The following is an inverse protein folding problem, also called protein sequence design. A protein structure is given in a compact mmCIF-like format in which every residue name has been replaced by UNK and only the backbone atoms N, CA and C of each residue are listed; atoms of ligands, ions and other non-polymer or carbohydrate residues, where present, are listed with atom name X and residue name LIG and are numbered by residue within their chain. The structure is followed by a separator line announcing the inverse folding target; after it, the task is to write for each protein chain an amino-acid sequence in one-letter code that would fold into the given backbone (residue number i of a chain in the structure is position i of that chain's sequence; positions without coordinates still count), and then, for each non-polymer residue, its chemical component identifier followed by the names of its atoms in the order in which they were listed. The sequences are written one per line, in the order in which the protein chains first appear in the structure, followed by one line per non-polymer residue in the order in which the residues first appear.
data_IF_930040176306
#
_entry.id   IF_930040176306
#
_cell.length_a   1.000
_cell.length_b   1.000
_cell.length_c   1.000
_cell.angle_alpha   90.00
_cell.angle_beta   90.00
_cell.angle_gamma   90.00
#
_symmetry.space_group_name_H-M   'P 1'
#
loop_
_entity.id
_entity.type
_entity.pdbx_description
1 polymer ?
#
# COMPACT_ATOMS: atom_id res chain seq x y z
N UNK A 1 -14.62 14.87 16.31
CA UNK A 1 -14.83 13.64 15.66
C UNK A 1 -15.65 12.66 16.57
N UNK A 2 -16.60 12.32 16.26
CA UNK A 2 -17.86 11.84 16.93
C UNK A 2 -17.54 10.19 17.03
N UNK A 3 -17.81 9.38 17.85
CA UNK A 3 -17.80 8.03 18.35
C UNK A 3 -18.17 7.34 17.01
N UNK A 4 -19.05 7.79 15.94
CA UNK A 4 -19.36 6.40 15.45
C UNK A 4 -18.65 6.74 14.11
N UNK A 5 -17.87 8.08 13.72
CA UNK A 5 -16.85 8.41 12.51
C UNK A 5 -15.53 7.83 13.70
N UNK A 6 -14.66 7.63 14.86
CA UNK A 6 -14.05 6.89 14.95
C UNK A 6 -13.92 5.67 15.17
N UNK A 7 -15.12 4.77 15.57
CA UNK A 7 -15.27 3.72 15.15
C UNK A 7 -15.07 3.05 13.44
N UNK A 8 -15.63 3.42 12.90
CA UNK A 8 -15.88 3.76 11.24
C UNK A 8 -13.90 3.91 10.85
N UNK A 9 -13.21 4.76 11.01
CA UNK A 9 -11.97 4.89 11.07
C UNK A 9 -11.36 3.60 11.15
N UNK A 10 -11.75 2.98 12.78
CA UNK A 10 -10.50 1.75 13.19
C UNK A 10 -11.19 0.99 12.60
N UNK A 11 -12.66 0.40 11.96
CA UNK A 11 -12.99 -0.79 11.19
C UNK A 11 -12.56 -0.81 10.25
N UNK A 12 -12.18 0.84 9.00
CA UNK A 12 -11.31 0.70 8.06
C UNK A 12 -10.05 0.52 8.10
N UNK A 13 -9.42 0.53 9.49
CA UNK A 13 -8.12 0.25 9.51
C UNK A 13 -7.68 -1.02 9.96
N UNK A 14 -8.63 -2.01 10.31
CA UNK A 14 -8.78 -3.66 10.28
C UNK A 14 -9.02 -4.09 8.98
N UNK A 15 -9.99 -3.41 7.78
CA UNK A 15 -9.96 -4.10 6.66
C UNK A 15 -9.02 -3.84 5.55
N UNK A 16 -8.30 -1.89 6.31
CA UNK A 16 -6.93 -1.97 5.22
C UNK A 16 -5.95 -2.84 6.03
N UNK A 17 -5.54 -3.06 6.82
CA UNK A 17 -4.78 -3.85 7.45
C UNK A 17 -4.91 -5.55 7.26
N UNK A 18 -5.57 -5.87 6.50
CA UNK A 18 -5.69 -7.42 6.35
C UNK A 18 -6.04 -7.11 4.87
N UNK A 19 -6.31 -6.33 4.14
CA UNK A 19 -6.11 -5.79 2.25
C UNK A 19 -4.69 -5.64 2.48
N UNK A 20 -4.19 -4.83 2.93
CA UNK A 20 -2.99 -4.68 2.52
C UNK A 20 -1.46 -5.80 2.86
N UNK A 21 -2.07 -7.04 4.09
CA UNK A 21 -1.49 -8.10 3.86
C UNK A 21 -1.24 -8.70 2.86
N UNK A 22 -2.55 -9.18 2.54
CA UNK A 22 -2.75 -10.22 1.68
C UNK A 22 -2.68 -9.76 -0.01
N UNK A 23 -3.08 -8.12 0.05
CA UNK A 23 -3.23 -7.88 -1.49
C UNK A 23 -2.69 -6.66 -1.88
N UNK A 24 -2.19 -5.83 -0.66
CA UNK A 24 -1.56 -4.70 -1.24
C UNK A 24 -2.37 -3.27 -1.47
N UNK A 25 -3.93 -3.32 -0.84
CA UNK A 25 -4.61 -2.25 -1.42
C UNK A 25 -5.13 -1.41 -0.09
N UNK A 26 -4.72 -1.43 1.20
CA UNK A 26 -5.08 -1.29 1.98
C UNK A 26 -5.58 0.32 2.16
N UNK A 27 -4.78 1.16 1.51
CA UNK A 27 -5.31 2.39 1.17
C UNK A 27 -6.30 2.99 0.72
N UNK A 28 -7.06 2.27 -0.01
CA UNK A 28 -8.19 2.16 -1.00
C UNK A 28 -9.37 1.71 0.18
N UNK A 29 -9.24 1.58 1.41
CA UNK A 29 -10.23 1.62 2.22
C UNK A 29 -10.05 2.70 3.31
N UNK A 30 -8.99 3.28 3.57
CA UNK A 30 -8.83 4.04 5.36
C UNK A 30 -8.94 5.22 4.09
N UNK A 31 -8.11 5.84 2.96
CA UNK A 31 -8.02 6.84 2.45
C UNK A 31 -9.58 7.41 2.22
N UNK A 32 -10.31 6.66 1.40
CA UNK A 32 -11.54 6.79 0.72
C UNK A 32 -12.71 7.60 1.75
N UNK A 33 -12.50 6.58 3.01
CA UNK A 33 -13.27 6.82 4.23
C UNK A 33 -12.96 7.89 4.90
N UNK A 34 -11.70 8.41 4.89
CA UNK A 34 -10.86 9.81 5.85
C UNK A 34 -11.73 11.06 4.71
N UNK A 35 -11.61 10.92 3.04
CA UNK A 35 -12.24 11.88 2.21
C UNK A 35 -13.90 12.03 2.73
N UNK A 36 -14.60 11.11 2.58
CA UNK A 36 -15.95 10.65 3.58
C UNK A 36 -16.01 11.24 4.72
N UNK A 37 -15.63 11.65 5.45
CA UNK A 37 -15.66 12.21 6.70
C UNK A 37 -15.22 13.52 6.42
N UNK A 38 -14.85 14.10 5.44
CA UNK A 38 -14.49 15.86 5.60
C UNK A 38 -13.12 16.59 5.70
N UNK A 39 -12.14 14.54 5.75
CA UNK A 39 -10.37 14.78 6.01
C UNK A 39 -9.82 15.77 4.73
N UNK A 40 -9.15 16.77 4.62
CA UNK A 40 -8.53 17.16 3.46
C UNK A 40 -7.68 16.13 2.82
N UNK A 41 -7.04 16.02 1.97
CA UNK A 41 -7.01 14.91 1.07
C UNK A 41 -5.28 14.73 1.49
N UNK A 42 -4.60 16.19 1.54
CA UNK A 42 -3.08 15.83 1.76
C UNK A 42 -2.62 14.94 3.28
N UNK A 43 -3.62 15.99 4.29
CA UNK A 43 -3.70 15.51 5.68
C UNK A 43 -4.13 13.89 5.83
N UNK A 44 -5.14 13.69 5.05
CA UNK A 44 -6.07 11.76 5.24
C UNK A 44 -4.81 11.28 4.95
N UNK A 45 -3.69 11.42 3.49
CA UNK A 45 -3.00 10.49 3.07
C UNK A 45 -1.58 10.69 3.88
N UNK A 46 -1.33 11.69 4.54
CA UNK A 46 -0.12 11.86 5.38
C UNK A 46 -0.06 10.72 6.67
N UNK A 47 -0.99 11.35 8.09
CA UNK A 47 -1.84 10.33 8.62
C UNK A 47 -2.09 8.62 8.27
N UNK A 48 -2.97 8.57 7.30
CA UNK A 48 -3.38 7.26 6.90
C UNK A 48 -1.45 6.17 6.36
N UNK A 49 -0.98 6.89 5.53
CA UNK A 49 0.40 6.60 5.61
C UNK A 49 1.33 5.74 6.98
N UNK A 50 1.15 6.96 7.93
CA UNK A 50 1.65 5.96 9.60
C UNK A 50 0.86 5.83 9.84
N UNK A 51 -0.44 5.72 9.50
CA UNK A 51 -1.39 4.73 10.21
C UNK A 51 -1.46 3.55 9.82
N UNK A 52 -0.99 3.19 8.38
CA UNK A 52 -0.37 1.49 8.04
C UNK A 52 0.75 1.29 8.19
N UNK A 53 1.35 1.65 9.25
CA UNK A 53 3.04 0.97 9.41
C UNK A 53 3.01 0.56 10.11
N UNK A 54 1.79 0.10 11.22
CA UNK A 54 2.57 -1.04 12.28
C UNK A 54 1.73 -2.42 11.84
N UNK A 55 0.49 -1.89 11.17
CA UNK A 55 -0.29 -2.85 10.13
C UNK A 55 0.36 -3.95 9.89
N UNK A 56 1.62 -2.73 8.80
CA UNK A 56 2.47 -3.41 7.67
C UNK A 56 3.30 -4.44 8.11
N UNK A 57 3.96 -4.13 9.45
CA UNK A 57 4.88 -4.53 10.04
C UNK A 57 4.11 -5.93 11.02
N UNK A 58 2.87 -5.89 10.84
CA UNK A 58 2.04 -6.69 11.57
C UNK A 58 2.04 -7.88 10.59
N UNK A 59 2.11 -7.62 9.40
CA UNK A 59 1.52 -8.51 8.26
C UNK A 59 2.96 -8.93 7.98
N UNK A 60 4.20 -8.06 8.15
CA UNK A 60 5.36 -8.62 7.62
C UNK A 60 6.34 -10.00 8.35
N UNK A 61 5.01 -9.69 10.21
CA UNK A 61 6.19 -10.93 10.90
C UNK A 61 5.00 -11.89 10.95
N UNK A 62 3.42 -11.61 10.37
CA UNK A 62 2.97 -12.77 10.09
C UNK A 62 3.26 -13.45 9.11
N UNK A 63 3.89 -12.97 7.85
CA UNK A 63 4.57 -13.50 7.04
C UNK A 63 6.05 -14.27 7.49
N UNK A 64 6.99 -13.95 8.05
CA UNK A 64 8.24 -14.62 8.40
C UNK A 64 8.66 -15.58 7.76
N UNK A 65 8.09 -16.94 7.80
CA UNK A 65 8.33 -18.06 7.62
C UNK A 65 8.80 -17.67 5.79
N UNK A 66 7.66 -17.47 4.95
CA UNK A 66 7.81 -17.09 3.59
C UNK A 66 9.20 -15.91 3.29
N UNK A 67 9.21 -14.88 4.22
CA UNK A 67 10.87 -13.98 4.36
C UNK A 67 12.34 -14.78 4.15
N UNK A 68 11.92 -16.08 5.21
CA UNK A 68 13.72 -17.11 5.39
C UNK A 68 14.32 -17.19 3.89
N UNK A 69 15.59 -17.36 4.24
CA UNK A 69 16.47 -16.96 2.85
C UNK A 69 16.19 -16.23 1.95
N UNK A 70 15.28 -14.90 1.92
CA UNK A 70 15.33 -13.85 1.00
C UNK A 70 16.09 -12.54 1.46
N UNK A 71 16.62 -12.63 2.52
CA UNK A 71 17.42 -11.10 3.50
C UNK A 71 18.22 -10.63 2.18
N UNK A 72 18.91 -11.36 1.27
CA UNK A 72 19.70 -10.39 0.27
C UNK A 72 18.68 -9.87 -0.65
N UNK A 73 18.20 -10.28 -1.06
CA UNK A 73 16.52 -9.91 -2.08
C UNK A 73 16.01 -8.63 -1.38
N UNK A 74 15.62 -8.76 0.22
CA UNK A 74 14.78 -7.88 0.20
C UNK A 74 15.57 -6.68 0.62
N UNK A 75 16.92 -6.50 1.54
CA UNK A 75 17.92 -5.67 1.49
C UNK A 75 18.30 -4.63 0.03
N UNK A 76 18.38 -5.30 -0.81
CA UNK A 76 18.64 -4.48 -2.51
C UNK A 76 17.28 -4.25 -2.94
N UNK A 77 16.62 -4.83 -2.35
CA UNK A 77 15.31 -4.27 -3.11
C UNK A 77 14.61 -2.82 -1.95
N UNK A 78 15.00 -3.19 -0.57
CA UNK A 78 14.74 -1.46 0.02
C UNK A 78 15.55 -0.24 -0.48
N UNK A 79 16.29 -0.87 -0.75
CA UNK A 79 17.26 0.23 -1.28
C UNK A 79 16.21 1.13 -2.20
N UNK A 80 16.08 0.83 -3.79
CA UNK A 80 15.41 1.25 -4.34
C UNK A 80 13.75 1.36 -3.96
N UNK A 81 13.20 0.74 -3.36
CA UNK A 81 11.75 1.37 -2.83
C UNK A 81 11.73 2.13 -1.82
N UNK A 82 12.86 2.69 -0.98
CA UNK A 82 12.94 3.85 -0.23
C UNK A 82 13.02 4.82 -0.78
N UNK A 83 14.44 4.95 -1.80
CA UNK A 83 15.06 6.09 -2.26
C UNK A 83 13.03 6.47 -3.33
N UNK A 84 13.19 6.02 -3.83
CA UNK A 84 11.15 6.00 -4.43
C UNK A 84 10.52 6.74 -3.42
N UNK A 85 10.30 5.49 -2.25
CA UNK A 85 9.21 6.24 -1.65
C UNK A 85 9.73 7.70 -0.92
N UNK A 86 10.88 7.95 -0.74
CA UNK A 86 11.21 9.01 0.11
C UNK A 86 11.03 9.96 -1.33
N UNK A 87 11.49 10.20 -2.62
CA UNK A 87 11.20 11.36 -3.25
C UNK A 87 9.72 11.64 -3.71
N UNK A 88 8.71 10.46 -3.66
CA UNK A 88 7.21 10.57 -3.63
C UNK A 88 6.82 11.49 -2.43
N UNK A 89 7.38 11.10 -1.38
CA UNK A 89 6.57 11.96 -0.11
C UNK A 89 7.08 13.16 -0.45
N UNK A 90 8.60 13.40 -0.68
CA UNK A 90 8.82 15.03 -0.83
C UNK A 90 8.41 15.58 -2.15
N UNK A 91 7.71 15.21 -3.09
CA UNK A 91 7.02 15.44 -4.42
C UNK A 91 5.69 15.90 -3.71
N UNK A 92 4.60 14.70 -3.04
CA UNK A 92 3.69 15.18 -2.73
C UNK A 92 3.96 16.84 -1.30
N UNK A 93 4.49 16.71 -0.82
CA UNK A 93 5.13 18.05 -0.14
C UNK A 93 5.38 19.19 -0.77
N UNK A 94 6.35 19.02 -2.02
CA UNK A 94 6.62 20.36 -2.38
C UNK A 94 5.52 21.06 -3.61
N UNK A 95 4.49 19.42 -4.21
CA UNK A 95 3.75 20.08 -5.26
C UNK A 95 2.38 21.07 -4.57
N UNK A 96 1.95 21.96 -4.75
CA UNK A 96 0.86 22.50 -4.29
C UNK A 96 -0.30 21.55 -4.22
N UNK A 97 -1.08 21.98 -3.25
CA UNK A 97 -2.18 20.87 -2.09
C UNK A 97 -2.82 20.80 -3.32
N UNK A 98 -3.40 22.05 -4.41
CA UNK A 98 -4.49 21.79 -5.25
C UNK A 98 -4.33 20.99 -6.26
N UNK A 99 -2.96 20.29 -6.70
CA UNK A 99 -2.54 19.79 -7.57
C UNK A 99 -2.91 18.11 -7.00
N UNK A 100 -2.45 17.66 -5.65
CA UNK A 100 -2.98 16.40 -4.88
C UNK A 100 -4.76 16.14 -4.99
N UNK A 101 -5.85 17.34 -4.68
CA UNK A 101 -6.70 17.01 -4.46
C UNK A 101 -7.22 16.94 -6.05
N UNK A 102 -6.69 17.46 -7.52
CA UNK A 102 -7.20 17.25 -8.34
C UNK A 102 -6.84 15.94 -9.05
N UNK A 103 -5.60 15.15 -8.61
CA UNK A 103 -5.60 14.31 -8.69
C UNK A 103 -6.05 13.21 -8.39
N UNK A 104 -6.23 13.14 -7.02
CA UNK A 104 -7.10 12.09 -6.53
C UNK A 104 -7.98 10.94 -7.23
N UNK A 105 -8.63 11.58 -7.63
CA UNK A 105 -10.08 11.00 -8.00
C UNK A 105 -9.58 9.98 -9.40
N UNK A 106 -8.63 10.57 -10.07
CA UNK A 106 -8.34 9.47 -10.90
C UNK A 106 -6.99 8.29 -10.18
N UNK A 107 -6.12 8.97 -8.99
CA UNK A 107 -5.18 7.77 -8.49
C UNK A 107 -6.58 6.76 -7.87
N UNK A 108 -7.64 7.17 -7.18
CA UNK A 108 -8.06 6.10 -6.70
C UNK A 108 -9.02 5.44 -7.46
N UNK A 109 -9.57 6.01 -8.55
CA UNK A 109 -10.00 4.96 -10.34
C UNK A 109 -8.84 3.92 -10.17
N UNK A 110 -7.25 4.54 -10.48
CA UNK A 110 -6.22 3.95 -11.01
C UNK A 110 -5.77 2.39 -10.18
N UNK A 111 -6.26 2.57 -8.90
CA UNK A 111 -5.90 1.80 -7.53
C UNK A 111 -7.00 0.40 -7.65
N UNK A 112 -8.61 1.25 -7.70
CA UNK A 112 -9.48 0.18 -8.04
C UNK A 112 -9.24 -0.44 -9.38
N UNK A 113 -8.85 -0.11 -10.47
CA UNK A 113 -8.85 -0.59 -11.59
C UNK A 113 -7.34 -1.48 -11.21
N UNK A 114 -6.43 -1.47 -11.01
CA UNK A 114 -5.05 -2.50 -10.31
C UNK A 114 -6.06 -3.77 -10.09
N UNK A 115 -6.73 -3.49 -8.65
CA UNK A 115 -7.44 -4.46 -7.73
C UNK A 115 -8.10 -5.24 -8.92
N UNK A 116 -8.79 -5.09 -9.51
CA UNK A 116 -9.68 -5.50 -10.43
C UNK A 116 -9.16 -6.29 -11.20
N UNK A 117 -7.54 -5.92 -12.01
CA UNK A 117 -7.26 -6.72 -12.88
C UNK A 117 -6.35 -7.59 -12.35
N UNK A 118 -5.59 -7.46 -11.05
CA UNK A 118 -4.72 -7.96 -10.07
C UNK A 118 -4.68 -9.46 -10.18
N UNK A 119 -6.36 -10.43 -9.99
CA UNK A 119 -6.14 -12.03 -10.35
C UNK A 119 -6.14 -12.52 -11.65
N UNK A 120 -6.23 -11.33 -12.55
CA UNK A 120 -6.26 -12.02 -13.59
C UNK A 120 -4.02 -11.86 -14.05
N UNK A 121 -3.71 -11.16 -13.82
CA UNK A 121 -2.29 -10.63 -13.89
C UNK A 121 -1.75 -11.74 -12.97
N UNK A 122 -1.76 -12.30 -11.77
CA UNK A 122 -1.44 -13.06 -10.85
C UNK A 122 -1.42 -14.52 -11.50
N UNK A 123 -2.88 -14.74 -12.15
CA UNK A 123 -2.81 -16.18 -13.07
C UNK A 123 -1.82 -16.04 -13.70
N UNK A 124 -1.83 -14.75 -14.89
CA UNK A 124 -0.79 -15.58 -16.16
C UNK A 124 0.41 -15.43 -15.62
N UNK A 125 0.63 -14.91 -14.22
CA UNK A 125 1.98 -14.80 -14.39
C UNK A 125 2.40 -16.32 -13.45
N UNK A 126 1.47 -16.99 -12.42
CA UNK A 126 1.75 -18.16 -12.28
C UNK A 126 1.83 -19.58 -13.04
N UNK A 127 1.06 -19.07 -14.11
CA UNK A 127 1.11 -19.95 -15.15
C UNK A 127 2.01 -20.25 -16.01
N UNK A 128 3.29 -18.86 -16.23
CA UNK A 128 4.19 -18.49 -17.01
C UNK A 128 5.33 -19.08 -16.27
N UNK A 129 5.22 -19.11 -15.03
CA UNK A 129 6.23 -19.75 -13.61
C UNK A 129 6.20 -21.23 -14.15
N UNK A 130 5.12 -21.69 -13.75
CA UNK A 130 4.91 -23.20 -14.25
C UNK A 130 5.49 -23.80 -15.79
N UNK A 131 4.80 -22.71 -16.61
CA UNK A 131 6.06 -23.52 -18.20
C UNK A 131 7.40 -23.43 -18.01
N UNK A 132 7.65 -22.67 -17.28
CA UNK A 132 9.38 -22.01 -17.02
C UNK A 132 9.83 -23.08 -16.59
N UNK A 133 9.19 -23.73 -15.11
CA UNK A 133 9.66 -24.83 -14.84
C UNK A 133 9.49 -25.83 -15.17
N UNK A 134 8.45 -26.15 -16.29
CA UNK A 134 8.53 -27.24 -17.15
C UNK A 134 9.87 -27.41 -18.26
N UNK A 135 9.60 -26.06 -18.66
CA UNK A 135 10.91 -26.25 -19.38
C UNK A 135 11.91 -26.89 -19.39
N UNK A 136 12.74 -26.64 -17.76
CA UNK A 136 13.79 -26.57 -17.17
C UNK A 136 14.81 -25.50 -17.45
N UNK A 137 14.36 -24.29 -17.06
CA UNK A 137 14.66 -23.16 -17.87
C UNK A 137 15.06 -22.48 -16.20
N UNK A 138 16.67 -22.46 -16.10
CA UNK A 138 16.93 -22.20 -14.81
C UNK A 138 16.26 -20.83 -14.36
N UNK A 139 15.41 -20.07 -13.52
CA UNK A 139 15.27 -19.15 -13.03
C UNK A 139 16.19 -17.97 -13.44
N UNK A 140 15.87 -16.68 -14.17
CA UNK A 140 17.08 -15.88 -14.18
C UNK A 140 16.71 -15.29 -13.08
N UNK A 141 17.32 -15.48 -11.55
CA UNK A 141 17.36 -14.41 -10.40
C UNK A 141 17.20 -12.69 -10.78
N UNK A 142 17.90 -12.33 -12.16
CA UNK A 142 18.32 -10.94 -12.28
C UNK A 142 17.67 -10.30 -13.65
N UNK A 143 16.20 -10.18 -13.09
CA UNK A 143 15.64 -9.35 -14.13
C UNK A 143 16.01 -7.80 -13.52
N UNK A 144 16.83 -6.78 -14.31
CA UNK A 144 17.79 -6.25 -14.03
C UNK A 144 16.74 -4.93 -14.17
N UNK A 145 15.58 -4.84 -14.65
CA UNK A 145 14.53 -4.10 -14.88
C UNK A 145 13.46 -4.09 -13.41
N UNK A 146 14.19 -5.06 -12.82
CA UNK A 146 13.13 -5.25 -11.67
C UNK A 146 13.70 -3.94 -10.40
N UNK A 147 14.47 -3.66 -9.93
CA UNK A 147 15.31 -2.53 -9.15
C UNK A 147 14.44 -1.16 -9.67
N UNK A 148 14.92 -0.98 -10.79
CA UNK A 148 14.32 0.59 -11.33
C UNK A 148 12.30 0.65 -11.37
N UNK A 149 12.07 -0.83 -11.59
CA UNK A 149 10.82 -0.56 -11.38
C UNK A 149 10.19 -0.56 -9.78
N UNK A 150 11.21 -1.58 -9.20
CA UNK A 150 10.32 -0.99 -7.71
C UNK A 150 10.73 -0.15 -7.49
N UNK A 151 11.59 0.76 -7.70
CA UNK A 151 12.21 2.57 -7.24
C UNK A 151 10.93 2.97 -7.74
N UNK A 152 10.41 3.24 -9.14
CA UNK A 152 8.99 3.58 -9.49
C UNK A 152 8.17 3.49 -8.72
N UNK A 153 7.29 2.30 -7.98
CA UNK A 153 6.33 1.37 -7.09
C UNK A 153 7.30 2.29 -5.75
N UNK A 154 8.24 2.61 -5.37
CA UNK A 154 8.30 3.60 -4.13
C UNK A 154 8.01 5.03 -4.25
N UNK A 155 7.86 5.23 -5.51
CA UNK A 155 7.87 6.40 -5.92
C UNK A 155 6.44 6.93 -5.96
N UNK A 156 5.49 6.04 -6.56
CA UNK A 156 4.39 6.03 -6.53
C UNK A 156 3.23 5.80 -4.77
N UNK A 157 4.13 5.07 -4.16
CA UNK A 157 4.18 4.68 -2.67
C UNK A 157 3.83 5.24 -1.84
N UNK A 158 5.24 6.62 -1.82
CA UNK A 158 5.57 7.86 -1.08
C UNK A 158 4.62 8.67 -1.49
N UNK A 159 3.81 9.08 -2.48
CA UNK A 159 3.29 9.76 -2.84
C UNK A 159 1.87 9.64 -2.46
N UNK A 160 1.53 8.60 -2.83
CA UNK A 160 -0.11 8.04 -2.36
C UNK A 160 -0.30 6.74 -2.01
N UNK A 161 0.41 5.67 -2.33
CA UNK A 161 0.70 4.55 -1.55
C UNK A 161 -0.55 3.84 -1.97
N UNK A 162 -1.32 4.15 -2.24
CA UNK A 162 -2.66 3.24 -3.25
C UNK A 162 -2.64 1.87 -3.69
N UNK A 163 -3.17 0.57 -3.71
CA UNK A 163 -3.00 -0.43 -4.55
C UNK A 163 -1.38 -0.45 -5.07
N UNK A 164 -0.35 0.65 -4.28
CA UNK A 164 1.47 -0.11 -4.80
C UNK A 164 1.81 -1.70 -4.07
N UNK A 165 1.02 -1.91 -3.24
CA UNK A 165 1.16 -3.89 -3.85
C UNK A 165 1.24 -4.56 -4.70
N UNK A 166 -0.29 -3.72 -5.23
CA UNK A 166 -0.43 -5.06 -6.03
C UNK A 166 0.67 -4.68 -7.64
N UNK A 167 0.98 -2.78 -7.64
CA UNK A 167 2.22 -2.73 -8.59
C UNK A 167 3.42 -3.36 -8.07
N UNK A 168 3.62 -3.71 -6.91
CA UNK A 168 4.83 -4.43 -6.28
C UNK A 168 4.86 -6.10 -7.10
N UNK A 169 3.62 -6.41 -6.83
CA UNK A 169 3.55 -8.12 -7.20
C UNK A 169 2.98 -8.22 -8.22
N UNK A 170 3.22 -7.32 -9.42
CA UNK A 170 2.83 -8.14 -10.80
C UNK A 170 4.54 -7.46 -11.07
N UNK A 171 5.22 -6.66 -10.80
CA UNK A 171 6.51 -6.77 -10.85
C UNK A 171 7.39 -7.86 -10.26
N UNK A 172 7.23 -8.07 -8.94
CA UNK A 172 7.82 -9.07 -8.34
C UNK A 172 7.73 -10.69 -9.15
N UNK A 173 6.53 -10.45 -9.64
CA UNK A 173 5.88 -11.92 -10.20
C UNK A 173 6.25 -12.33 -11.45
N UNK A 174 6.80 -11.14 -11.83
CA UNK A 174 6.75 -11.60 -13.60
C UNK A 174 8.58 -11.46 -13.61
N UNK A 175 9.15 -10.82 -12.59
CA UNK A 175 10.66 -10.63 -12.80
C UNK A 175 11.20 -11.03 -11.67
N UNK A 176 10.66 -12.18 -10.47
CA UNK A 176 11.28 -12.31 -9.51
C UNK A 176 10.56 -14.08 -9.71
N UNK A 177 11.61 -14.89 -9.65
CA UNK A 177 11.39 -16.47 -9.64
C UNK A 177 11.31 -17.09 -8.23
N UNK A 178 10.18 -16.72 -7.88
CA UNK A 178 9.48 -17.13 -6.38
C UNK A 178 8.28 -17.52 -6.01
N UNK A 179 7.86 -18.39 -5.64
CA UNK A 179 6.10 -18.19 -5.30
C UNK A 179 5.33 -17.24 -4.78
N UNK A 180 4.21 -17.12 -4.99
CA UNK A 180 3.75 -15.40 -4.89
C UNK A 180 3.40 -14.98 -3.69
N UNK A 181 3.57 -16.59 -2.55
CA UNK A 181 2.84 -16.61 -1.07
C UNK A 181 4.63 -15.80 -0.50
N UNK A 182 5.49 -16.37 -1.19
CA UNK A 182 7.11 -15.60 -1.10
C UNK A 182 7.30 -14.09 -1.09
N UNK A 183 6.85 -14.03 -2.54
CA UNK A 183 7.01 -12.51 -3.05
C UNK A 183 5.94 -11.51 -1.97
N UNK A 184 4.99 -12.04 -1.62
CA UNK A 184 3.65 -11.18 -0.83
C UNK A 184 4.28 -11.12 0.39
N UNK A 185 5.32 -11.98 0.99
CA UNK A 185 6.12 -11.34 2.20
C UNK A 185 7.14 -10.48 2.14
N UNK A 186 8.03 -10.19 0.84
CA UNK A 186 8.71 -9.22 0.68
C UNK A 186 7.87 -8.27 0.45
N UNK A 187 6.59 -8.00 -0.29
CA UNK A 187 5.71 -6.94 -0.69
C UNK A 187 5.62 -6.70 0.43
N UNK A 188 4.90 -6.71 1.85
CA UNK A 188 4.82 -6.82 2.94
C UNK A 188 5.75 -5.48 3.72
N UNK A 189 6.97 -5.62 3.30
CA UNK A 189 7.82 -5.44 4.14
C UNK A 189 8.53 -4.17 3.49
N UNK A 190 8.06 -4.31 2.33
CA UNK A 190 8.63 -3.23 1.13
C UNK A 190 7.31 -1.60 1.23
N UNK A 191 6.05 -2.29 1.51
CA UNK A 191 5.24 -1.60 1.96
C UNK A 191 5.37 -0.50 3.25
N UNK A 192 5.74 -1.37 3.92
CA UNK A 192 5.36 -0.84 5.29
C UNK A 192 6.58 -0.17 5.66
N UNK A 193 8.18 -0.48 4.67
CA UNK A 193 9.32 0.80 4.85
C UNK A 193 8.76 1.79 4.13
N UNK A 194 8.18 1.33 2.72
CA UNK A 194 7.86 2.95 1.62
C UNK A 194 7.05 3.80 3.23
N UNK A 195 6.04 3.75 3.57
CA UNK A 195 4.83 4.51 4.20
C UNK A 195 5.64 4.70 5.62
N UNK A 196 6.85 4.09 6.39
CA UNK A 196 7.30 4.48 7.46
C UNK A 196 8.21 5.44 7.04
N UNK A 197 9.15 5.58 6.01
CA UNK A 197 10.00 6.57 5.38
C UNK A 197 9.07 7.67 4.98
N UNK A 198 8.01 7.46 4.25
CA UNK A 198 7.31 8.88 3.83
C UNK A 198 6.34 9.40 5.23
N UNK A 199 5.97 8.29 5.84
CA UNK A 199 5.50 8.77 7.03
C UNK A 199 6.42 9.64 8.03
N UNK A 200 7.43 9.45 7.75
CA UNK A 200 9.01 10.40 8.89
C UNK A 200 8.84 11.55 8.28
N UNK A 201 9.41 11.73 6.78
CA UNK A 201 9.01 12.50 6.19
C UNK A 201 8.32 13.57 6.19
N UNK A 202 6.83 13.21 6.25
CA UNK A 202 5.91 14.13 6.58
C UNK A 202 5.63 14.66 7.83
N UNK A 203 6.14 13.82 9.09
CA UNK A 203 6.25 14.36 10.30
C UNK A 203 7.21 15.10 10.33
N UNK A 204 8.28 14.80 9.91
CA UNK A 204 9.88 15.65 10.33
C UNK A 204 9.67 17.27 9.52
N UNK A 205 9.13 17.12 8.04
CA UNK A 205 8.06 18.38 7.03
C UNK A 205 7.94 19.25 7.63
N UNK A 206 6.40 18.48 8.27
CA UNK A 206 5.13 19.34 8.63
C UNK A 206 5.55 19.88 9.99
N UNK A 207 6.37 19.27 11.09
CA UNK A 207 6.36 19.65 12.51
C UNK A 207 7.57 20.61 12.40
N UNK A 208 8.76 20.53 11.68
CA UNK A 208 9.54 21.85 11.17
C UNK A 208 9.31 22.94 10.89
N UNK A 209 7.95 22.88 10.38
CA UNK A 209 7.28 24.43 9.37
C UNK A 209 8.14 23.97 7.88
N UNK A 210 9.15 23.22 7.54
CA UNK A 210 9.74 22.96 6.29
C UNK A 210 8.96 22.96 5.12
N UNK A 211 9.44 23.74 4.31
CA UNK A 211 8.56 23.90 2.73
C UNK A 211 7.40 24.68 2.57
N UNK A 212 6.85 25.34 3.50
CA UNK A 212 6.21 25.85 3.50
C UNK A 212 4.39 25.25 3.71
N UNK A 213 4.55 24.10 4.25
CA UNK A 213 3.33 23.13 4.30
C UNK A 213 2.52 23.38 5.81
N UNK A 214 1.06 24.00 5.32
CA UNK A 214 0.54 23.74 6.39
C UNK A 214 -0.78 22.55 6.68
N UNK A 215 -0.29 21.96 5.91
CA UNK A 215 -0.87 20.34 5.80
C UNK A 215 0.08 19.54 7.38
N UNK A 216 -0.69 18.98 8.53
CA UNK A 216 -0.71 18.45 10.23
C UNK A 216 -0.92 17.16 9.17
N UNK A 217 0.17 16.19 10.17
CA UNK A 217 -0.51 15.18 10.47
C UNK A 217 -1.35 15.22 11.68
N UNK A 218 -2.85 14.22 11.39
CA UNK A 218 -4.00 14.16 12.26
C UNK A 218 -3.74 12.72 13.29
N UNK A 219 -2.63 12.42 14.14
CA UNK A 219 -2.40 11.71 15.40
C UNK A 219 -3.36 10.94 15.58
N UNK A 220 -4.55 11.81 16.17
CA UNK A 220 -5.89 10.50 16.35
C UNK A 220 -6.07 9.67 15.46
N UNK A 221 -6.15 10.06 14.00
CA UNK A 221 -6.67 9.46 12.67
C UNK A 221 -5.52 8.34 12.88
N UNK A 222 -3.96 8.80 12.88
CA UNK A 222 -2.82 7.26 12.73
C UNK A 222 -2.94 6.65 14.41
N UNK A 223 -3.75 6.90 15.44
CA UNK A 223 -3.83 6.07 16.24
C UNK A 223 -4.94 4.97 15.51
N UNK A 224 -6.36 5.48 15.52
CA UNK A 224 -7.03 4.41 14.79
C UNK A 224 -6.81 3.85 13.97
N UNK A 225 -6.22 4.34 12.74
CA UNK A 225 -5.85 3.68 11.64
C UNK A 225 -4.70 2.59 11.92
N UNK A 226 -4.07 2.76 13.08
CA UNK A 226 -2.83 2.06 13.30
C UNK A 226 -3.26 0.45 14.54
N UNK A 227 -3.97 0.97 15.35
CA UNK A 227 -4.44 0.03 16.45
C UNK A 227 -5.48 -0.84 15.24
N UNK A 228 -6.21 -0.69 14.51
CA UNK A 228 -7.03 -0.92 13.73
C UNK A 228 -6.61 -1.97 12.81
N UNK A 229 -5.39 -1.15 12.00
CA UNK A 229 -4.59 -2.33 10.95
C UNK A 229 -3.68 -3.00 11.40
N UNK A 230 -3.07 -2.94 13.25
CA UNK A 230 -2.02 -4.09 13.53
C UNK A 230 -3.42 -5.96 14.06
N UNK A 231 -4.67 -5.52 14.09
CA UNK A 231 -5.21 -6.37 14.53
C UNK A 231 -5.64 -6.74 12.39
N UNK A 232 -5.74 -6.06 12.07
CA UNK A 232 -6.23 -6.37 10.25
C UNK A 232 -4.92 -7.18 9.75
N UNK A 233 -3.42 -6.57 10.61
CA UNK A 233 -2.31 -7.11 9.69
C UNK A 233 -2.12 -8.84 10.37
N UNK A 234 -2.63 -8.65 11.53
CA UNK A 234 -2.63 -10.53 11.82
C UNK A 234 -3.43 -10.98 11.28
N UNK A 235 -4.72 -10.74 11.38
CA UNK A 235 -6.22 -11.12 10.89
C UNK A 235 -5.77 -11.78 8.96
N UNK A 236 -5.24 -10.57 8.38
CA UNK A 236 -4.41 -10.72 7.11
C UNK A 236 -3.53 -11.85 6.83
N UNK A 237 -2.69 -12.21 8.03
CA UNK A 237 -1.31 -13.18 7.41
C UNK A 237 -2.20 -14.43 8.01
N UNK A 238 -2.57 -14.79 9.38
CA UNK A 238 -3.72 -15.98 9.49
C UNK A 238 -4.74 -16.46 8.71
N UNK A 239 -5.52 -15.65 8.26
CA UNK A 239 -6.61 -16.31 7.87
C UNK A 239 -7.38 -15.26 6.26
N UNK A 240 -6.46 -14.61 5.93
CA UNK A 240 -6.59 -13.92 4.46
C UNK A 240 -6.46 -14.52 3.53
N UNK A 241 -5.87 -15.97 3.59
CA UNK A 241 -5.47 -16.75 2.56
C UNK A 241 -6.61 -17.50 2.36
N UNK A 242 -7.83 -17.45 2.84
CA UNK A 242 -8.76 -18.05 3.15
C UNK A 242 -9.91 -17.58 3.29
N UNK A 243 -10.01 -15.49 2.91
CA UNK A 243 -10.76 -15.17 2.68
C UNK A 243 -11.19 -15.15 1.43
N UNK A 244 -12.61 -14.95 0.90
CA UNK A 244 -13.07 -14.70 -0.56
C UNK A 244 -12.68 -13.88 -1.27
N UNK A 245 -11.88 -14.15 -2.13
CA UNK A 245 -11.25 -12.73 -2.81
C UNK A 245 -12.45 -11.55 -3.83
N UNK A 246 -13.48 -12.52 -3.67
CA UNK A 246 -14.33 -11.25 -4.16
C UNK A 246 -14.72 -10.62 -3.91
N UNK A 247 -14.66 -11.19 -2.50
CA UNK A 247 -15.93 -9.82 -1.30
C UNK A 247 -14.63 -8.94 -1.08
N UNK A 248 -12.90 -9.18 -0.34
CA UNK A 248 -12.09 -8.31 -0.19
C UNK A 248 -11.85 -7.34 -1.63
N UNK A 249 -12.10 -7.28 -2.61
CA UNK A 249 -12.21 -6.59 -3.57
C UNK A 249 -13.80 -6.09 -4.01
N UNK A 250 -14.67 -6.52 -3.50
CA UNK A 250 -16.24 -5.90 -3.48
C UNK A 250 -16.38 -4.58 -2.74
N UNK A 251 -15.58 -5.02 -1.30
CA UNK A 251 -15.69 -3.94 -0.42
C UNK A 251 -14.43 -2.84 -1.05
N UNK A 252 -13.19 -2.92 -1.26
CA UNK A 252 -12.52 -1.93 -2.12
C UNK A 252 -13.16 -1.31 -3.20
N UNK A 253 -13.68 -1.53 -4.01
CA UNK A 253 -14.09 -1.15 -5.02
C UNK A 253 -15.96 0.01 -5.10
N UNK A 254 -16.58 -0.69 -3.97
CA UNK A 254 -17.31 0.00 -3.13
C UNK A 254 -17.21 0.95 -1.98
N UNK A 255 -15.99 0.86 -1.84
CA UNK A 255 -15.61 2.14 -0.57
C UNK A 255 -14.77 2.86 -1.94
N UNK A 256 -14.01 2.70 -2.49
CA UNK A 256 -13.57 3.37 -3.69
C UNK A 256 -14.49 4.57 -4.35
N UNK A 257 -15.74 3.53 -5.04
CA UNK A 257 -16.77 4.60 -5.75
C UNK A 257 -17.04 5.28 -5.39
N UNK A 258 -17.69 5.21 -3.67
CA UNK A 258 -18.52 6.01 -2.85
C UNK A 258 -17.39 7.06 -2.47
N UNK A 259 -16.38 7.22 -2.41
CA UNK A 259 -15.24 8.26 -2.21
C UNK A 259 -14.89 9.29 -3.76
N UNK A 260 -14.96 8.53 -4.86
CA UNK A 260 -15.40 9.09 -5.85
C UNK A 260 -16.33 10.27 -5.89
N UNK A 261 -17.31 9.27 -5.81
CA UNK A 261 -18.44 10.01 -6.23
C UNK A 261 -18.81 11.30 -4.84
N UNK A 262 -18.52 11.17 -3.83
CA UNK A 262 -18.08 12.34 -2.44
C UNK A 262 -17.70 13.38 -3.36
N UNK A 263 -16.33 13.35 -3.92
CA UNK A 263 -15.17 13.84 -4.15
C UNK A 263 -16.01 14.83 -4.98
N UNK A 264 -16.82 14.52 -5.82
CA UNK A 264 -17.50 14.97 -7.16
C UNK A 264 -18.35 15.63 -6.94
N UNK A 265 -19.05 15.74 -5.51
CA UNK A 265 -20.38 16.48 -4.60
C UNK A 265 -20.33 17.72 -3.99
N UNK A 266 -18.67 17.60 -3.30
CA UNK A 266 -18.23 18.39 -2.34
C UNK A 266 -17.31 19.14 -3.54
#
# INVERSE_FOLDING_TARGET
MSPLEAAAILLAGVGAGTINTVVGSGTLITFPTLLALGVPPVTANMSNSLGLVPGGVAGAIGYRRELTGQRGRVLRLLVFSTAGGALGAVLLLVLPPGAFEAIVPVLILLGIVLVIVQPRLSRMVAERAERRAAAGVVPVERAWWVPPAVFATGLYGGYFGAAQGVLLMGVLGIGVAESLQRLNGVKNVLVAVVNGVAGLIFVVVAELGLLGTEAEVDWLLVLLIGTGAIAGGFLGAAVGRRLPPLVLRGVIVVVGLVAVAVLFVT
#
